data_IF_197959418547
#
_entry.id   IF_197959418547
#
_cell.length_a   1.000
_cell.length_b   1.000
_cell.length_c   1.000
_cell.angle_alpha   90.00
_cell.angle_beta   90.00
_cell.angle_gamma   90.00
#
_symmetry.space_group_name_H-M   'P 1'
#
loop_
_entity.id
_entity.type
_entity.pdbx_description
1 polymer ?
#
# COMPACT_ATOMS: atom_id res chain seq x y z
N UNK A 1 5.43 14.54 21.37
CA UNK A 1 6.06 13.90 20.11
C UNK A 1 5.86 14.00 19.05
N UNK A 2 6.82 13.97 18.17
CA UNK A 2 6.39 14.95 16.48
C UNK A 2 5.43 13.93 15.57
N UNK A 3 5.09 12.92 16.04
CA UNK A 3 4.03 11.95 15.13
C UNK A 3 4.43 12.01 13.65
N UNK A 4 6.11 11.39 13.50
CA UNK A 4 6.48 11.15 12.20
C UNK A 4 7.09 10.20 11.85
N UNK A 5 6.84 9.40 10.95
CA UNK A 5 7.92 8.41 10.69
C UNK A 5 9.03 8.02 9.63
N UNK A 6 9.97 7.59 10.82
CA UNK A 6 10.96 7.96 9.67
C UNK A 6 11.72 6.39 9.73
N UNK A 7 13.20 6.25 8.79
CA UNK A 7 13.91 4.97 8.97
C UNK A 7 14.79 5.36 10.33
N UNK A 8 14.96 3.97 10.50
CA UNK A 8 16.22 4.06 11.73
C UNK A 8 17.36 3.97 10.55
N UNK A 9 18.27 5.16 11.15
CA UNK A 9 19.75 5.39 9.88
C UNK A 9 18.76 5.60 8.57
N UNK A 10 19.97 4.90 7.63
CA UNK A 10 20.21 5.82 6.34
C UNK A 10 19.07 5.33 5.85
N UNK A 11 17.79 5.84 5.45
CA UNK A 11 16.27 4.98 4.57
C UNK A 11 16.50 4.47 2.86
N UNK A 12 17.52 4.62 2.40
CA UNK A 12 18.26 3.95 1.48
C UNK A 12 18.70 2.61 1.53
N UNK A 13 19.42 2.41 2.50
CA UNK A 13 20.33 1.45 3.11
C UNK A 13 19.52 0.49 3.55
N UNK A 14 18.33 0.95 4.70
CA UNK A 14 17.40 -0.02 5.36
C UNK A 14 16.26 -0.34 4.18
N UNK A 15 15.80 0.24 3.08
CA UNK A 15 15.34 -0.72 1.67
C UNK A 15 15.76 -1.16 0.98
N UNK A 16 16.84 -0.95 0.94
CA UNK A 16 17.90 -1.95 -0.29
C UNK A 16 18.07 -3.24 0.90
N UNK A 17 18.25 -3.55 1.90
CA UNK A 17 17.98 -5.19 3.09
C UNK A 17 16.88 -5.47 2.74
N UNK A 18 15.28 -4.84 2.91
CA UNK A 18 14.26 -5.28 2.68
C UNK A 18 13.36 -4.45 2.55
N UNK A 19 13.02 -4.46 1.05
CA UNK A 19 12.14 -3.57 0.11
C UNK A 19 10.48 -3.36 1.04
N UNK A 20 10.45 -5.28 1.28
CA UNK A 20 8.77 -5.16 2.18
C UNK A 20 8.30 -3.47 3.41
N UNK A 21 10.08 -3.09 4.09
CA UNK A 21 10.05 -2.18 4.72
C UNK A 21 9.29 -0.80 3.88
N UNK A 22 9.38 -0.98 2.34
CA UNK A 22 8.36 -0.11 1.72
C UNK A 22 6.82 0.36 2.08
N UNK A 23 6.25 -1.01 1.78
CA UNK A 23 4.88 -1.66 2.25
C UNK A 23 4.80 -1.52 3.65
N UNK A 24 5.20 -1.63 4.61
CA UNK A 24 5.22 -1.17 6.00
C UNK A 24 5.19 0.14 6.25
N UNK A 25 6.32 1.05 5.43
CA UNK A 25 5.82 2.58 5.60
C UNK A 25 4.59 3.21 5.42
N UNK A 26 4.15 2.31 4.82
CA UNK A 26 2.74 3.06 4.00
C UNK A 26 1.36 2.70 5.13
N UNK A 27 1.60 1.53 5.77
CA UNK A 27 1.10 0.95 6.71
C UNK A 27 0.51 1.24 7.47
N UNK A 28 2.19 1.67 8.15
CA UNK A 28 2.49 2.64 9.40
C UNK A 28 1.84 3.62 9.15
N UNK A 29 1.85 4.10 8.43
CA UNK A 29 1.42 5.64 8.20
C UNK A 29 -0.09 5.30 8.16
N UNK A 30 -0.95 4.23 7.31
CA UNK A 30 -2.53 4.07 7.65
C UNK A 30 -2.82 3.57 8.99
N UNK A 31 -2.17 2.94 10.06
CA UNK A 31 -1.97 2.66 11.11
C UNK A 31 -2.15 3.74 12.02
N UNK A 32 -1.55 4.63 12.27
CA UNK A 32 -0.99 5.20 12.95
C UNK A 32 -1.32 7.05 12.36
N UNK A 33 -1.98 7.08 11.40
CA UNK A 33 -2.21 8.30 10.80
C UNK A 33 -1.09 9.52 11.16
N UNK A 34 0.28 9.07 11.00
CA UNK A 34 1.08 9.92 10.93
C UNK A 34 1.84 10.20 9.64
N UNK A 35 2.17 11.01 9.53
CA UNK A 35 3.19 11.97 8.42
C UNK A 35 4.62 10.64 8.05
N UNK A 36 5.04 11.10 7.21
CA UNK A 36 5.69 9.98 6.60
C UNK A 36 7.32 11.59 6.35
N UNK A 37 7.77 11.20 7.18
CA UNK A 37 8.92 12.14 6.36
C UNK A 37 9.76 12.57 5.22
N UNK A 38 10.16 13.89 4.69
CA UNK A 38 10.16 13.57 3.58
C UNK A 38 11.44 12.97 2.85
N UNK A 39 12.52 12.66 3.64
CA UNK A 39 13.82 11.68 3.20
C UNK A 39 13.18 10.76 3.05
N UNK A 40 12.66 9.97 4.16
CA UNK A 40 12.38 8.49 3.82
C UNK A 40 11.38 8.52 2.98
N UNK A 41 10.36 9.23 2.81
CA UNK A 41 9.37 8.99 1.52
C UNK A 41 10.21 9.30 0.44
N UNK A 42 10.99 10.26 0.17
CA UNK A 42 12.01 10.21 -1.44
C UNK A 42 12.66 9.08 -1.51
N UNK A 43 13.19 8.37 -0.20
CA UNK A 43 13.66 7.01 -0.38
C UNK A 43 13.17 5.54 -0.99
N UNK A 44 11.68 5.76 -0.34
CA UNK A 44 10.74 4.81 -0.87
C UNK A 44 10.11 4.94 -1.81
N UNK A 45 9.82 6.91 -2.53
CA UNK A 45 9.68 6.59 -3.61
C UNK A 45 10.49 6.03 -5.11
N UNK A 46 12.26 6.08 -4.50
CA UNK A 46 13.07 5.84 -5.78
C UNK A 46 13.00 4.72 -5.50
N UNK A 47 13.03 3.74 -4.57
CA UNK A 47 13.24 2.42 -4.13
C UNK A 47 11.79 1.41 -4.41
N UNK A 48 10.78 1.94 -5.09
CA UNK A 48 9.46 0.74 -5.24
C UNK A 48 9.76 0.16 -6.37
N UNK A 49 10.66 -0.09 -7.51
CA UNK A 49 10.79 -1.14 -8.07
C UNK A 49 11.31 -2.62 -7.31
N UNK A 50 12.14 -1.93 -6.15
CA UNK A 50 12.46 -3.55 -5.46
C UNK A 50 11.37 -3.58 -5.14
N UNK A 51 10.44 -3.66 -4.77
CA UNK A 51 8.71 -4.32 -4.49
C UNK A 51 8.88 -5.63 -5.19
N UNK A 52 8.94 -5.78 -6.43
CA UNK A 52 9.03 -6.64 -7.61
C UNK A 52 9.65 -7.90 -7.02
N UNK A 53 10.92 -8.10 -6.20
CA UNK A 53 11.29 -8.86 -5.67
C UNK A 53 10.98 -9.63 -4.16
N UNK A 54 10.10 -8.71 -3.91
CA UNK A 54 9.62 -9.01 -2.89
C UNK A 54 8.35 -10.16 -3.16
N UNK A 55 8.08 -11.53 -2.38
CA UNK A 55 7.12 -12.28 -2.48
C UNK A 55 5.86 -11.91 -2.13
N UNK A 56 4.78 -12.48 -2.97
CA UNK A 56 3.43 -11.74 -3.16
C UNK A 56 2.42 -11.84 -1.96
N UNK A 57 2.86 -13.07 -1.04
CA UNK A 57 2.16 -13.56 0.37
C UNK A 57 2.60 -12.23 1.14
N UNK A 58 3.79 -11.61 1.21
CA UNK A 58 4.36 -10.88 2.48
C UNK A 58 3.73 -9.49 1.97
N UNK A 59 3.78 -9.20 0.54
CA UNK A 59 3.09 -8.14 0.17
C UNK A 59 1.64 -7.69 0.47
N UNK A 60 0.77 -8.88 0.01
CA UNK A 60 -0.58 -9.36 0.38
C UNK A 60 -0.98 -8.78 2.10
N UNK A 61 0.09 -9.73 3.20
CA UNK A 61 -0.14 -9.31 4.29
C UNK A 61 0.04 -7.82 4.98
N UNK A 62 0.82 -6.54 4.51
CA UNK A 62 1.44 -5.62 4.12
C UNK A 62 0.24 -4.32 3.33
N UNK A 63 -0.61 -4.96 2.34
CA UNK A 63 -1.17 -4.29 1.78
C UNK A 63 -2.71 -4.45 2.30
N UNK A 64 -3.26 -5.69 3.06
CA UNK A 64 -4.84 -5.73 3.68
C UNK A 64 -4.52 -5.06 4.76
N UNK A 65 -3.62 -5.30 5.61
CA UNK A 65 -3.37 -4.44 6.80
C UNK A 65 -3.59 -3.10 6.33
N UNK A 66 -3.40 -2.37 5.65
CA UNK A 66 -3.35 -0.79 5.18
C UNK A 66 -4.55 -0.65 4.56
N UNK A 67 -5.26 -1.48 4.17
CA UNK A 67 -6.23 -1.22 3.98
C UNK A 67 -7.58 -1.37 5.04
N UNK A 68 -7.44 -2.23 5.95
CA UNK A 68 -7.90 -2.03 7.12
C UNK A 68 -7.70 -1.23 8.19
N UNK A 69 -6.67 -0.33 8.12
CA UNK A 69 -6.37 0.83 9.11
C UNK A 69 -6.86 1.68 9.41
N UNK A 70 -7.38 2.73 10.44
CA UNK A 70 -8.39 3.85 10.58
C UNK A 70 -8.10 4.80 9.15
N UNK A 71 -7.04 4.88 8.70
CA UNK A 71 -6.18 5.88 7.75
C UNK A 71 -5.66 5.55 6.86
N UNK A 72 -6.49 4.12 6.15
CA UNK A 72 -5.87 3.68 5.11
C UNK A 72 -6.37 4.80 4.00
N UNK A 73 -6.42 6.13 3.62
CA UNK A 73 -6.58 7.07 3.11
C UNK A 73 -5.19 7.55 2.97
N UNK A 74 -4.67 7.82 4.01
CA UNK A 74 -3.57 8.41 4.26
C UNK A 74 -1.93 7.53 3.58
N UNK A 75 -2.54 6.36 4.24
CA UNK A 75 -1.05 5.18 3.09
C UNK A 75 -1.41 5.00 1.77
N UNK A 76 -2.71 4.60 1.61
CA UNK A 76 -2.90 5.00 0.11
C UNK A 76 -2.73 5.64 -0.93
N UNK A 77 -3.01 7.16 -0.23
CA UNK A 77 -2.45 8.06 -1.10
C UNK A 77 -1.03 8.57 -1.15
N UNK A 78 0.27 7.97 0.07
CA UNK A 78 1.13 7.76 -0.06
C UNK A 78 1.69 6.51 -1.27
N UNK A 79 1.19 5.99 -0.64
CA UNK A 79 1.69 4.24 -1.88
C UNK A 79 1.15 4.70 -3.51
N UNK A 80 0.43 5.66 -3.70
CA UNK A 80 -0.18 6.19 -5.04
C UNK A 80 1.01 6.84 -5.45
N UNK A 81 1.36 7.77 -4.51
CA UNK A 81 2.32 9.11 -5.11
C UNK A 81 3.83 8.46 -5.37
N UNK A 82 3.95 7.38 -4.19
CA UNK A 82 5.37 6.45 -4.51
C UNK A 82 5.34 5.74 -5.71
N UNK A 83 3.72 5.68 -6.27
CA UNK A 83 3.74 4.38 -7.42
C UNK A 83 4.38 2.89 -7.70
N UNK A 84 3.90 2.76 -5.84
CA UNK A 84 4.42 1.92 -5.76
C UNK A 84 3.34 0.19 -6.11
N UNK A 85 2.12 0.59 -6.64
CA UNK A 85 1.72 -0.10 -7.43
C UNK A 85 1.92 -1.10 -8.51
N UNK A 86 2.45 0.06 -9.15
CA UNK A 86 3.13 -0.31 -10.05
C UNK A 86 4.04 -1.77 -10.46
N UNK A 87 4.17 -2.42 -9.18
CA UNK A 87 4.67 -3.68 -8.92
C UNK A 87 4.18 -4.38 -7.80
N UNK A 88 2.68 -4.01 -7.74
CA UNK A 88 1.53 -5.14 -7.30
C UNK A 88 1.15 -5.50 -8.01
N UNK A 89 0.76 -7.18 -7.75
CA UNK A 89 0.13 -7.84 -9.05
C UNK A 89 -1.28 -7.42 -9.56
N UNK A 90 -1.32 -7.29 -10.35
CA UNK A 90 -2.57 -6.90 -11.16
C UNK A 90 -2.93 -5.33 -11.08
N UNK A 91 -2.25 -4.48 -10.33
CA UNK A 91 -2.04 -3.55 -10.12
C UNK A 91 -1.46 -1.95 -11.27
N UNK A 92 -0.31 -2.76 -11.85
CA UNK A 92 0.28 -1.62 -13.13
C UNK A 92 -0.87 -0.95 -13.97
N UNK A 93 -0.06 0.71 -13.69
CA UNK A 93 -0.63 1.67 -14.25
C UNK A 93 -3.01 1.80 -13.76
N UNK A 94 -2.54 1.59 -12.80
CA UNK A 94 -4.09 1.59 -11.77
C UNK A 94 -4.34 2.91 -11.00
N UNK A 95 -3.38 3.71 -11.12
CA UNK A 95 -3.82 5.16 -10.30
C UNK A 95 -5.29 5.67 -10.27
N UNK A 96 -5.73 5.94 -11.57
CA UNK A 96 -6.90 6.38 -11.78
C UNK A 96 -8.25 5.96 -11.44
N UNK A 97 -8.20 4.54 -11.21
CA UNK A 97 -8.55 3.29 -10.37
C UNK A 97 -9.00 3.13 -9.47
N UNK A 98 -7.81 3.19 -8.37
CA UNK A 98 -7.21 3.26 -6.93
C UNK A 98 -7.82 4.62 -6.66
N UNK A 99 -7.99 5.88 -7.17
CA UNK A 99 -8.25 7.30 -6.60
C UNK A 99 -9.89 7.27 -6.50
N UNK A 100 -10.47 6.25 -7.15
CA UNK A 100 -12.08 5.91 -6.80
C UNK A 100 -12.49 5.26 -5.36
N UNK A 101 -10.95 4.44 -4.74
CA UNK A 101 -11.50 4.14 -3.36
C UNK A 101 -11.62 5.70 -2.09
N UNK A 102 -11.18 6.56 -2.88
CA UNK A 102 -11.21 8.07 -2.20
C UNK A 102 -12.85 8.35 -2.42
N UNK A 103 -13.57 8.51 -3.03
CA UNK A 103 -15.18 8.55 -3.00
C UNK A 103 -15.97 7.89 -2.20
N UNK A 104 -15.37 7.41 -1.71
CA UNK A 104 -16.23 6.72 -0.24
C UNK A 104 -15.79 7.70 1.05
N UNK A 105 -16.89 7.81 2.16
CA UNK A 105 -16.87 8.44 2.87
C UNK A 105 -15.53 9.00 3.65
N UNK A 106 -15.37 10.45 4.37
CA UNK A 106 -14.04 10.82 4.49
C UNK A 106 -13.76 9.81 6.20
N UNK A 107 -14.56 9.19 6.47
CA UNK A 107 -14.21 8.08 7.69
C UNK A 107 -14.68 7.29 7.53
N UNK A 108 -14.82 6.68 6.25
CA UNK A 108 -15.77 5.22 6.09
C UNK A 108 -14.23 4.46 6.47
N UNK A 109 -14.35 3.71 6.97
CA UNK A 109 -12.88 2.08 7.19
C UNK A 109 -13.93 0.92 7.01
N UNK A 110 -13.17 -0.04 6.41
CA UNK A 110 -13.14 -1.24 6.36
C UNK A 110 -13.31 -2.03 7.59
N UNK A 111 -14.52 -3.06 7.41
CA UNK A 111 -15.05 -3.56 8.85
C UNK A 111 -14.38 -5.24 8.62
N UNK A 112 -13.68 -5.62 6.90
CA UNK A 112 -12.95 -7.23 7.43
C UNK A 112 -12.49 -6.94 5.87
N UNK A 113 -11.20 -8.09 5.49
CA UNK A 113 -10.74 -8.43 4.65
C UNK A 113 -11.58 -8.43 3.61
N UNK A 114 -12.25 -8.88 3.73
CA UNK A 114 -13.12 -9.22 2.04
C UNK A 114 -14.58 -8.32 1.62
N UNK A 115 -14.59 -7.08 2.40
CA UNK A 115 -15.10 -5.77 2.09
C UNK A 115 -13.68 -5.09 1.38
N UNK A 116 -12.36 -4.51 2.22
CA UNK A 116 -11.59 -4.34 1.56
C UNK A 116 -11.07 -5.02 -0.12
N UNK A 117 -11.25 -5.71 0.13
CA UNK A 117 -10.88 -6.44 -1.42
C UNK A 117 -12.14 -6.50 -2.70
N UNK A 118 -12.93 -6.55 -2.19
CA UNK A 118 -14.54 -6.64 -3.12
C UNK A 118 -14.54 -4.97 -2.99
N UNK A 119 -13.85 -4.11 -2.31
CA UNK A 119 -14.59 -2.45 -2.86
C UNK A 119 -12.80 -2.01 -3.85
N UNK A 120 -11.93 -2.92 -3.71
CA UNK A 120 -10.54 -2.75 -4.07
C UNK A 120 -10.66 -3.63 -5.62
N UNK A 121 -11.77 -4.98 -5.68
CA UNK A 121 -11.89 -5.18 -7.02
C UNK A 121 -12.58 -4.29 -7.72
N UNK A 122 -13.90 -3.68 -6.90
CA UNK A 122 -15.07 -3.08 -7.89
C UNK A 122 -14.15 -1.59 -8.26
N UNK A 123 -12.90 -0.89 -7.64
CA UNK A 123 -12.51 0.27 -7.85
C UNK A 123 -11.56 -0.34 -9.20
N UNK A 124 -11.31 -1.72 -8.92
CA UNK A 124 -9.90 -1.81 -10.49
C UNK A 124 -10.82 -2.13 -11.71
N UNK A 125 -11.95 -2.38 -11.44
CA UNK A 125 -12.95 -2.40 -12.40
C UNK A 125 -12.62 -4.25 -13.29
N UNK A 126 -12.22 -4.96 -11.80
CA UNK A 126 -11.79 -6.27 -12.16
C UNK A 126 -12.93 -7.14 -13.06
N UNK A 127 -13.09 -7.57 -14.41
CA UNK A 127 -14.16 -8.57 -14.67
C UNK A 127 -13.56 -9.97 -13.59
N UNK A 128 -12.85 -10.55 -13.41
CA UNK A 128 -12.08 -11.83 -13.06
C UNK A 128 -11.66 -12.12 -12.01
N UNK A 129 -12.42 -11.76 -10.85
CA UNK A 129 -12.23 -11.92 -9.56
C UNK A 129 -11.31 -13.06 -9.11
N UNK A 130 -11.32 -14.19 -9.48
CA UNK A 130 -10.60 -15.24 -9.19
C UNK A 130 -9.60 -15.41 -9.31
N UNK A 131 -8.92 -15.10 -10.27
CA UNK A 131 -8.02 -15.00 -11.39
C UNK A 131 -6.39 -13.60 -10.90
N UNK A 132 -7.81 -12.61 -10.10
CA UNK A 132 -6.79 -11.48 -9.58
C UNK A 132 -6.40 -12.13 -7.93
N UNK A 133 -7.10 -12.75 -7.50
CA UNK A 133 -6.79 -13.32 -6.20
C UNK A 133 -6.02 -14.33 -6.45
N UNK A 134 -6.29 -15.08 -7.24
CA UNK A 134 -4.97 -15.84 -7.59
C UNK A 134 -3.80 -15.59 -7.71
N UNK A 135 -3.46 -14.24 -8.28
CA UNK A 135 -2.49 -13.52 -8.89
C UNK A 135 -1.67 -12.77 -7.27
N UNK A 136 -2.56 -12.46 -6.02
CA UNK A 136 -2.61 -12.18 -5.34
C UNK A 136 -2.16 -13.22 -3.88
N UNK A 137 -2.13 -14.70 -4.42
CA UNK A 137 -2.12 -15.33 -3.75
C UNK A 137 -2.96 -15.88 -2.52
N UNK A 138 -3.60 -15.50 -2.49
CA UNK A 138 -5.15 -15.86 -1.23
C UNK A 138 -5.46 -17.08 -1.78
N UNK A 139 -5.42 -17.92 -0.69
CA UNK A 139 -6.18 -18.99 -0.03
C UNK A 139 -7.59 -19.27 -0.34
#
# INVERSE_FOLDING_TARGET
EKQVLRAVGVASERFNEDALRIMRGFRFQASLGFALEPETFKAMKTLTPLLEKISVERTFVEFDKLLLAPFWRRGLASMIESQAYDYLPDMASSQDKLNRLFDLETDFTFESSEQAWAALLWALEIENAQSFLKSWKTS
#
